data_IF_246495753096
#
_entry.id   IF_246495753096
#
_cell.length_a   1.000
_cell.length_b   1.000
_cell.length_c   1.000
_cell.angle_alpha   90.00
_cell.angle_beta   90.00
_cell.angle_gamma   90.00
#
_symmetry.space_group_name_H-M   'P 1'
#
loop_
_entity.id
_entity.type
_entity.pdbx_description
1 polymer ?
#
# COMPACT_ATOMS: atom_id res chain seq x y z
N UNK A 1 27.72 -2.13 56.51
CA UNK A 1 27.05 -1.36 56.59
C UNK A 1 27.60 -0.35 55.34
N UNK A 2 26.97 -0.80 53.91
CA UNK A 2 27.43 0.31 52.58
C UNK A 2 26.33 0.99 52.54
N UNK A 3 25.91 1.81 52.21
CA UNK A 3 25.19 2.84 51.82
C UNK A 3 24.85 3.03 50.48
N UNK A 4 24.14 1.97 49.42
CA UNK A 4 24.19 2.54 48.22
C UNK A 4 23.48 4.01 47.86
N UNK A 5 24.08 4.87 47.63
CA UNK A 5 23.45 6.25 47.19
C UNK A 5 22.32 5.77 45.49
N UNK A 6 21.45 5.70 45.52
CA UNK A 6 20.52 5.37 44.21
C UNK A 6 20.93 7.00 43.60
N UNK A 7 21.38 6.65 42.61
CA UNK A 7 21.27 7.85 41.50
C UNK A 7 20.14 8.56 41.22
N UNK A 8 19.99 10.03 41.62
CA UNK A 8 18.79 10.54 40.96
C UNK A 8 18.86 10.77 39.35
N UNK A 9 18.07 9.95 38.66
CA UNK A 9 18.17 10.44 37.13
C UNK A 9 18.01 12.07 36.82
N UNK A 10 19.01 13.01 36.43
CA UNK A 10 18.51 14.46 36.66
C UNK A 10 18.11 14.55 35.50
N UNK A 11 16.98 14.60 35.46
CA UNK A 11 16.10 14.82 34.24
C UNK A 11 15.99 16.36 34.17
N UNK A 12 17.02 16.63 33.34
CA UNK A 12 18.06 17.75 32.22
C UNK A 12 16.44 17.87 30.83
N UNK A 13 15.89 18.41 31.25
CA UNK A 13 14.42 19.01 30.76
C UNK A 13 14.98 19.99 29.62
N UNK A 14 15.52 19.79 28.62
CA UNK A 14 16.09 20.26 27.47
C UNK A 14 15.22 20.28 26.34
N UNK A 15 13.98 21.10 26.03
CA UNK A 15 13.30 21.02 25.28
C UNK A 15 13.74 20.39 23.87
N UNK A 16 13.77 19.22 23.61
CA UNK A 16 14.37 18.47 22.18
C UNK A 16 13.99 19.19 21.04
N UNK A 17 15.31 19.71 20.29
CA UNK A 17 15.02 20.55 19.42
C UNK A 17 13.97 19.79 18.39
N UNK A 18 13.00 20.76 17.53
CA UNK A 18 12.48 20.43 16.50
C UNK A 18 12.63 20.25 15.61
N UNK A 19 12.68 19.82 14.69
CA UNK A 19 13.51 19.22 13.43
C UNK A 19 12.18 19.79 11.93
N UNK A 20 10.83 18.84 12.30
CA UNK A 20 9.64 19.22 11.56
C UNK A 20 8.86 20.05 11.98
N UNK A 21 8.14 21.20 11.01
CA UNK A 21 7.05 21.82 11.19
C UNK A 21 5.53 20.59 11.14
N UNK A 22 4.25 21.28 11.94
CA UNK A 22 3.49 20.72 12.43
C UNK A 22 2.61 20.61 10.64
N UNK A 23 2.84 21.27 9.81
CA UNK A 23 2.52 20.93 8.56
C UNK A 23 3.64 19.84 7.48
N UNK A 24 4.46 19.39 8.01
CA UNK A 24 5.40 18.13 7.04
C UNK A 24 4.53 17.08 7.80
N UNK A 25 4.48 17.23 9.18
CA UNK A 25 3.54 16.03 9.89
C UNK A 25 2.11 15.87 9.16
N UNK A 26 1.37 16.86 9.33
CA UNK A 26 0.07 16.33 8.30
C UNK A 26 0.15 16.09 7.14
N UNK A 27 1.23 16.79 6.11
CA UNK A 27 1.35 16.72 4.78
C UNK A 27 1.97 15.03 4.39
N UNK A 28 2.81 14.65 5.22
CA UNK A 28 2.90 13.26 5.41
C UNK A 28 2.09 12.16 5.61
N UNK A 29 1.34 12.76 6.39
CA UNK A 29 -0.19 11.57 6.81
C UNK A 29 -0.82 12.31 5.49
N UNK A 30 -1.35 12.93 4.39
CA UNK A 30 -2.39 13.18 3.77
C UNK A 30 -1.64 12.47 2.68
N UNK A 31 -0.34 11.78 2.34
CA UNK A 31 0.31 11.35 1.46
C UNK A 31 0.24 10.16 1.51
N UNK A 32 0.08 9.37 2.77
CA UNK A 32 -0.23 8.07 3.13
C UNK A 32 -1.76 7.85 3.37
N UNK A 33 -2.19 8.67 3.18
CA UNK A 33 -4.26 8.81 2.76
C UNK A 33 -4.36 8.41 1.55
N UNK A 34 -3.37 9.78 0.91
CA UNK A 34 -3.89 9.44 -0.38
C UNK A 34 -3.41 8.16 -0.77
N UNK A 35 -2.11 7.09 -0.87
CA UNK A 35 -2.08 5.74 -1.10
C UNK A 35 -3.16 4.55 -0.85
N UNK A 36 -3.57 4.73 0.37
CA UNK A 36 -4.36 4.10 0.61
C UNK A 36 -6.13 4.10 0.32
N UNK A 37 -6.14 5.46 0.03
CA UNK A 37 -7.28 5.17 -0.86
C UNK A 37 -7.85 4.66 -2.05
N UNK A 38 -6.54 3.96 -2.73
CA UNK A 38 -6.41 2.89 -3.64
C UNK A 38 -5.96 1.69 -3.20
N UNK A 39 -4.83 1.39 -2.34
CA UNK A 39 -4.55 0.75 -1.65
C UNK A 39 -5.62 -0.38 -0.79
N UNK A 40 -6.68 0.18 -0.08
CA UNK A 40 -7.19 0.07 0.78
C UNK A 40 -8.65 -1.37 0.52
N UNK A 41 -8.84 -1.05 -0.81
CA UNK A 41 -9.82 -1.67 -1.05
C UNK A 41 -9.81 -2.93 -2.40
N UNK A 42 -8.54 -2.18 -3.15
CA UNK A 42 -8.12 -2.71 -4.35
C UNK A 42 -8.14 -4.50 -4.29
N UNK A 43 -7.55 -5.01 -3.22
CA UNK A 43 -8.02 -6.67 -3.49
C UNK A 43 -8.82 -7.26 -3.26
N UNK A 44 -10.14 -6.89 -2.49
CA UNK A 44 -11.19 -7.38 -2.66
C UNK A 44 -12.29 -7.68 -3.52
N UNK A 45 -12.14 -6.35 -4.11
CA UNK A 45 -12.70 -5.68 -5.37
C UNK A 45 -12.21 -6.42 -6.22
N UNK A 46 -10.83 -6.31 -6.75
CA UNK A 46 -10.31 -6.98 -7.97
C UNK A 46 -11.02 -8.35 -8.14
N UNK A 47 -11.02 -9.36 -6.80
CA UNK A 47 -11.76 -10.37 -6.45
C UNK A 47 -12.80 -10.92 -7.16
N UNK A 48 -13.90 -10.09 -6.35
CA UNK A 48 -15.16 -9.72 -6.98
C UNK A 48 -15.32 -9.80 -8.38
N UNK A 49 -14.69 -8.71 -8.74
CA UNK A 49 -14.46 -8.28 -10.27
C UNK A 49 -14.36 -9.82 -11.19
N UNK A 50 -12.91 -10.32 -10.63
CA UNK A 50 -12.57 -11.48 -11.52
C UNK A 50 -13.72 -12.97 -11.60
N UNK A 51 -14.39 -13.00 -10.39
CA UNK A 51 -15.16 -14.08 -9.74
C UNK A 51 -16.74 -13.72 -10.73
N UNK A 52 -17.39 -12.29 -10.93
CA UNK A 52 -18.75 -11.92 -10.82
C UNK A 52 -18.77 -11.24 -12.23
N UNK A 53 -18.31 -10.19 -12.77
CA UNK A 53 -17.83 -9.75 -14.04
C UNK A 53 -17.05 -9.96 -14.93
N UNK A 54 -15.80 -10.17 -14.79
CA UNK A 54 -14.89 -10.36 -15.83
C UNK A 54 -14.92 -11.63 -16.66
N UNK A 55 -15.54 -12.84 -15.97
CA UNK A 55 -15.65 -13.77 -16.68
C UNK A 55 -16.96 -14.96 -16.63
N UNK A 56 -18.16 -14.11 -15.95
CA UNK A 56 -19.57 -14.25 -15.74
C UNK A 56 -20.01 -14.72 -17.04
N UNK A 57 -20.85 -15.89 -17.49
CA UNK A 57 -21.25 -16.00 -18.50
C UNK A 57 -20.68 -16.54 -19.56
N UNK A 58 -19.19 -16.80 -19.46
CA UNK A 58 -18.23 -17.10 -20.44
C UNK A 58 -18.24 -17.95 -20.80
N UNK A 59 -18.80 -19.32 -20.12
CA UNK A 59 -19.13 -20.55 -19.95
C UNK A 59 -18.15 -21.54 -19.44
N UNK A 60 -17.67 -21.00 -18.35
CA UNK A 60 -16.57 -21.24 -17.55
C UNK A 60 -17.53 -21.75 -16.45
N UNK A 61 -17.01 -22.94 -15.43
CA UNK A 61 -17.35 -23.26 -14.08
C UNK A 61 -17.09 -22.54 -13.05
N UNK A 62 -17.97 -22.14 -12.31
CA UNK A 62 -17.77 -21.28 -11.28
C UNK A 62 -17.24 -21.64 -10.06
N UNK A 63 -17.07 -23.10 -9.89
CA UNK A 63 -16.42 -23.80 -8.77
C UNK A 63 -14.35 -23.60 -9.72
N UNK A 64 -14.31 -23.50 -10.47
CA UNK A 64 -12.99 -23.76 -11.41
C UNK A 64 -12.47 -21.99 -11.40
N UNK A 65 -13.33 -21.42 -11.43
CA UNK A 65 -12.90 -19.97 -11.47
C UNK A 65 -12.64 -19.57 -10.42
N UNK A 66 -13.53 -20.01 -9.09
CA UNK A 66 -13.28 -19.66 -7.62
C UNK A 66 -11.38 -20.04 -7.52
N UNK A 67 -11.23 -21.68 -7.83
CA UNK A 67 -9.96 -22.36 -7.57
C UNK A 67 -9.31 -21.69 -8.26
N UNK A 68 -9.09 -21.01 -9.77
CA UNK A 68 -7.66 -20.08 -10.29
C UNK A 68 -8.04 -18.68 -9.77
N UNK A 69 -9.22 -18.18 -8.96
CA UNK A 69 -8.50 -17.08 -8.70
C UNK A 69 -8.01 -16.76 -7.19
N UNK A 70 -8.42 -18.03 -6.37
CA UNK A 70 -7.47 -18.36 -5.27
C UNK A 70 -6.26 -18.50 -5.35
N UNK A 71 -5.43 -19.29 -6.16
CA UNK A 71 -4.48 -19.58 -6.75
C UNK A 71 -3.73 -18.29 -7.38
N UNK A 72 -4.49 -17.21 -8.31
CA UNK A 72 -3.85 -16.32 -8.98
C UNK A 72 -3.08 -15.27 -7.54
N UNK A 73 -4.60 -15.24 -6.73
CA UNK A 73 -4.20 -14.40 -5.59
C UNK A 73 -2.79 -14.81 -4.47
N UNK A 74 -3.23 -16.15 -4.41
CA UNK A 74 -1.84 -16.73 -3.52
C UNK A 74 -0.22 -16.46 -4.15
N UNK A 75 -0.43 -16.74 -5.50
CA UNK A 75 1.06 -17.05 -6.76
C UNK A 75 1.28 -15.32 -6.42
N UNK A 76 0.27 -14.21 -6.74
CA UNK A 76 0.62 -12.97 -6.93
C UNK A 76 1.31 -12.39 -5.43
N UNK A 77 0.62 -13.00 -4.05
CA UNK A 77 0.82 -12.60 -2.63
C UNK A 77 2.76 -13.52 -2.79
N UNK A 78 2.89 -14.39 -3.28
CA UNK A 78 4.55 -14.69 -2.92
C UNK A 78 5.52 -13.68 -4.04
N UNK A 79 4.69 -13.33 -5.04
CA UNK A 79 5.25 -12.39 -5.97
C UNK A 79 5.43 -10.67 -5.22
N UNK A 80 4.69 -10.96 -4.67
CA UNK A 80 4.84 -9.43 -3.67
C UNK A 80 5.74 -9.12 -2.58
N UNK A 81 5.83 -10.36 -1.98
CA UNK A 81 6.60 -10.44 -0.82
C UNK A 81 8.32 -10.13 -1.34
N UNK A 82 8.31 -10.87 -3.01
CA UNK A 82 9.55 -11.05 -3.22
C UNK A 82 9.94 -9.48 -3.73
N UNK A 83 8.99 -8.83 -4.63
CA UNK A 83 9.07 -7.72 -4.93
C UNK A 83 9.34 -6.38 -3.51
N UNK A 84 8.82 -6.76 -2.76
CA UNK A 84 8.52 -5.83 -1.36
C UNK A 84 10.64 -6.42 -1.20
N UNK A 85 11.02 -7.53 -0.92
CA UNK A 85 12.45 -7.88 -0.61
C UNK A 85 13.70 -6.62 -1.88
N UNK A 86 13.30 -7.00 -2.89
CA UNK A 86 13.48 -6.20 -4.22
C UNK A 86 13.75 -4.74 -4.05
N UNK A 87 12.52 -4.24 -3.73
CA UNK A 87 12.33 -2.80 -3.42
C UNK A 87 13.12 -2.09 -2.39
N UNK A 88 13.03 -2.74 -1.24
CA UNK A 88 13.89 -2.56 -0.26
C UNK A 88 15.42 -2.48 -0.46
N UNK A 89 15.89 -3.07 -1.01
CA UNK A 89 17.35 -2.73 -1.73
C UNK A 89 17.34 -1.67 -2.94
N UNK A 90 16.57 -1.97 -3.62
CA UNK A 90 16.58 -0.81 -4.24
C UNK A 90 16.23 0.59 -3.45
N UNK A 91 15.31 0.73 -3.20
CA UNK A 91 15.57 2.21 -2.19
C UNK A 91 16.58 2.38 -1.68
N UNK A 92 17.12 1.61 -1.01
CA UNK A 92 18.20 1.61 0.09
C UNK A 92 19.52 1.74 -0.87
N UNK A 93 19.61 1.64 -2.05
CA UNK A 93 20.49 2.05 -3.70
C UNK A 93 20.51 3.05 -3.78
N UNK A 94 19.53 3.68 -3.78
CA UNK A 94 18.94 4.81 -4.55
C UNK A 94 19.40 6.53 -3.53
N UNK A 95 20.19 6.87 -4.82
CA UNK A 95 20.59 8.42 -3.91
C UNK A 95 20.50 9.16 -5.03
N UNK A 96 19.89 10.08 -4.64
CA UNK A 96 18.86 11.36 -5.42
C UNK A 96 19.03 12.68 -4.53
N UNK A 97 19.04 13.46 -5.31
CA UNK A 97 18.41 15.28 -4.79
C UNK A 97 17.97 15.60 -3.83
N UNK A 98 16.59 14.08 -3.92
CA UNK A 98 15.34 14.57 -3.78
C UNK A 98 15.28 13.34 -2.18
N UNK A 99 16.35 12.64 -1.72
CA UNK A 99 16.00 11.76 -1.31
C UNK A 99 16.03 10.56 -1.37
N UNK A 100 15.95 9.23 -0.96
CA UNK A 100 16.29 7.65 -1.37
C UNK A 100 14.90 7.21 -1.48
N UNK A 101 13.74 7.87 -0.31
CA UNK A 101 12.27 6.97 -0.67
C UNK A 101 10.89 7.94 -1.68
N UNK A 102 11.49 9.45 -1.45
CA UNK A 102 10.47 10.41 -2.09
C UNK A 102 10.15 10.00 -3.93
N UNK A 103 11.46 9.34 -4.33
CA UNK A 103 11.64 9.30 -5.76
C UNK A 103 10.15 8.50 -6.09
N UNK A 104 10.84 7.37 -5.48
CA UNK A 104 9.84 5.75 -5.40
C UNK A 104 8.49 6.26 -5.25
N UNK A 105 7.91 6.84 -4.25
CA UNK A 105 6.56 7.49 -3.92
C UNK A 105 6.21 8.65 -4.74
N UNK A 106 6.77 9.37 -5.00
CA UNK A 106 6.36 10.89 -6.34
C UNK A 106 5.96 9.96 -7.89
N UNK A 107 6.92 8.99 -8.89
CA UNK A 107 7.16 8.88 -9.68
C UNK A 107 6.45 7.44 -9.85
N UNK A 108 6.58 6.66 -8.75
CA UNK A 108 5.56 5.63 -8.64
C UNK A 108 4.13 5.64 -8.68
N UNK A 109 3.85 6.89 -8.41
CA UNK A 109 1.94 6.43 -8.13
C UNK A 109 1.43 7.11 -9.62
N UNK A 110 1.81 7.69 -10.59
CA UNK A 110 1.58 7.30 -11.82
C UNK A 110 1.47 6.01 -12.44
N UNK A 111 2.54 5.25 -12.35
CA UNK A 111 2.58 3.56 -13.53
C UNK A 111 1.21 2.96 -11.76
N UNK A 112 1.41 3.31 -10.94
CA UNK A 112 0.43 2.69 -9.81
C UNK A 112 -1.06 2.88 -10.08
N UNK A 113 -1.05 4.41 -10.43
CA UNK A 113 -2.85 5.00 -10.74
C UNK A 113 -3.25 4.06 -11.97
N UNK A 114 -2.30 4.10 -13.24
CA UNK A 114 -2.44 3.19 -13.89
C UNK A 114 -2.31 1.79 -14.14
N UNK A 115 -1.86 1.21 -13.50
CA UNK A 115 -1.81 -0.27 -13.55
C UNK A 115 -3.04 -0.77 -12.85
N UNK A 116 -3.20 -0.14 -11.87
CA UNK A 116 -4.75 -0.01 -11.09
C UNK A 116 -6.33 -0.01 -11.51
N UNK A 117 -5.94 0.84 -12.39
CA UNK A 117 -7.20 0.92 -13.58
C UNK A 117 -7.28 -0.14 -14.57
N UNK A 118 -6.04 -1.00 -15.28
CA UNK A 118 -5.96 -1.66 -15.65
C UNK A 118 -6.43 -3.37 -15.32
N UNK A 119 -6.49 -3.14 -13.95
CA UNK A 119 -6.98 -4.58 -13.39
C UNK A 119 -8.02 -4.76 -13.84
N UNK A 120 -9.23 -3.86 -13.78
CA UNK A 120 -10.59 -3.72 -14.24
C UNK A 120 -10.93 -3.89 -15.54
N UNK A 121 -9.83 -4.21 -16.58
CA UNK A 121 -10.27 -3.96 -18.34
C UNK A 121 -9.90 -5.50 -18.67
N UNK A 122 -10.98 -6.18 -18.55
CA UNK A 122 -10.61 -7.81 -18.61
C UNK A 122 -10.86 -8.04 -20.48
N UNK A 123 -10.31 -8.94 -20.76
CA UNK A 123 -10.37 -9.58 -21.93
C UNK A 123 -11.41 -10.14 -22.44
N UNK A 124 -12.03 -9.38 -23.47
CA UNK A 124 -13.43 -10.64 -24.21
C UNK A 124 -12.78 -11.99 -24.49
N UNK A 125 -12.64 -12.45 -23.87
CA UNK A 125 -12.10 -13.99 -24.56
C UNK A 125 -13.21 -15.17 -23.26
N UNK A 126 -13.34 -16.26 -24.86
CA UNK A 126 -13.97 -17.69 -23.97
C UNK A 126 -12.69 -18.61 -23.89
N UNK A 127 -11.77 -17.95 -23.56
CA UNK A 127 -10.44 -19.24 -23.21
C UNK A 127 -10.09 -19.24 -21.81
N UNK A 128 -10.00 -20.12 -21.34
CA UNK A 128 -9.52 -20.11 -20.15
C UNK A 128 -8.51 -19.84 -19.71
N UNK A 129 -7.66 -20.33 -20.23
CA UNK A 129 -5.98 -20.29 -20.23
C UNK A 129 -5.67 -19.06 -20.53
N UNK A 130 -6.54 -18.35 -21.18
CA UNK A 130 -6.24 -16.89 -21.43
C UNK A 130 -6.38 -16.06 -20.23
N UNK A 131 -7.78 -16.25 -20.32
CA UNK A 131 -8.04 -15.09 -18.83
C UNK A 131 -7.28 -15.77 -17.96
N UNK A 132 -6.74 -16.96 -17.26
CA UNK A 132 -6.11 -17.19 -16.25
C UNK A 132 -4.52 -16.18 -16.25
N UNK A 133 -3.98 -16.64 -17.17
CA UNK A 133 -3.06 -15.72 -17.51
C UNK A 133 -2.99 -14.52 -17.55
N UNK A 134 -4.47 -13.93 -18.26
CA UNK A 134 -3.85 -12.26 -18.24
C UNK A 134 -4.25 -11.99 -16.53
N UNK A 135 -5.17 -12.40 -15.77
CA UNK A 135 -5.68 -12.33 -14.10
C UNK A 135 -4.01 -12.35 -13.68
N UNK A 136 -3.61 -13.57 -13.89
CA UNK A 136 -1.86 -14.07 -13.14
C UNK A 136 -1.01 -12.55 -13.49
N UNK A 137 -0.95 -12.40 -14.73
CA UNK A 137 -0.02 -10.94 -15.20
C UNK A 137 -0.49 -9.72 -15.05
N UNK A 138 -1.56 -9.51 -14.95
CA UNK A 138 -1.95 -8.39 -14.25
C UNK A 138 -2.42 -8.03 -12.88
N UNK A 139 -2.98 -8.95 -11.96
CA UNK A 139 -2.53 -8.58 -10.15
C UNK A 139 -1.10 -8.45 -9.95
N UNK A 140 -0.38 -9.68 -10.85
CA UNK A 140 1.28 -9.57 -10.41
C UNK A 140 1.90 -8.30 -10.42
N UNK A 141 0.91 -7.90 -11.70
CA UNK A 141 1.81 -6.27 -12.30
C UNK A 141 1.60 -5.47 -11.21
N UNK A 142 0.03 -5.16 -10.88
CA UNK A 142 -0.41 -4.80 -10.03
C UNK A 142 0.02 -4.31 -8.56
N UNK A 143 0.49 -5.84 -7.90
CA UNK A 143 1.23 -6.11 -6.84
C UNK A 143 2.44 -5.59 -6.56
N UNK A 144 2.96 -6.04 -7.57
CA UNK A 144 4.69 -5.42 -8.03
C UNK A 144 4.57 -3.46 -7.96
N UNK A 145 3.95 -3.10 -8.48
CA UNK A 145 3.96 -1.40 -8.66
C UNK A 145 3.48 -0.80 -7.27
N UNK A 146 2.55 -1.82 -6.66
CA UNK A 146 1.90 -1.48 -5.49
C UNK A 146 2.77 -1.65 -4.50
N UNK A 147 3.93 -2.10 -4.05
CA UNK A 147 4.92 -2.45 -3.48
C UNK A 147 6.03 -1.40 -3.70
N UNK A 148 5.96 -1.07 -4.82
CA UNK A 148 7.19 -0.21 -5.15
C UNK A 148 6.88 1.41 -4.64
N UNK A 149 5.52 1.90 -4.06
CA UNK A 149 4.81 2.93 -3.31
C UNK A 149 4.57 2.88 -1.75
N UNK A 150 4.05 1.75 -1.97
CA UNK A 150 3.75 1.23 -0.47
C UNK A 150 4.96 1.09 0.68
N UNK A 151 5.59 0.49 0.17
CA UNK A 151 6.74 0.12 1.21
C UNK A 151 7.63 1.43 1.23
N UNK A 152 8.27 2.01 0.34
CA UNK A 152 8.91 3.42 0.60
C UNK A 152 8.24 4.32 1.20
N UNK A 153 6.36 4.10 0.86
CA UNK A 153 5.42 5.63 1.72
C UNK A 153 5.73 5.07 3.42
N UNK A 154 6.11 3.70 3.42
CA UNK A 154 6.07 3.37 5.20
C UNK A 154 7.25 3.97 5.76
N UNK A 155 8.80 3.45 5.11
CA UNK A 155 9.40 3.99 5.37
C UNK A 155 10.06 5.35 5.69
N UNK A 156 9.42 6.06 4.85
CA UNK A 156 9.51 7.61 5.16
C UNK A 156 9.54 8.34 6.50
N UNK A 157 8.77 7.33 7.17
CA UNK A 157 8.20 7.76 9.09
C UNK A 157 9.88 7.87 9.42
N UNK A 158 10.64 7.28 9.53
CA UNK A 158 11.78 6.70 10.04
C UNK A 158 13.24 7.50 9.46
N UNK A 159 12.48 8.27 8.31
CA UNK A 159 13.89 9.05 7.80
C UNK A 159 13.42 11.08 7.67
N UNK A 160 12.07 10.93 8.35
CA UNK A 160 11.47 12.74 8.42
C UNK A 160 12.37 13.37 9.65
N UNK A 161 12.24 12.59 10.36
CA UNK A 161 13.69 13.39 11.75
C UNK A 161 14.62 12.46 12.60
N UNK A 162 15.42 13.42 12.99
CA UNK A 162 15.94 12.69 13.90
C UNK A 162 15.74 12.47 15.57
N UNK A 163 15.19 13.20 15.67
CA UNK A 163 13.89 13.21 16.91
C UNK A 163 13.19 12.14 17.15
N UNK A 164 13.70 11.04 18.41
CA UNK A 164 12.77 9.97 18.43
C UNK A 164 11.06 10.19 18.58
N UNK A 165 11.15 11.59 19.29
CA UNK A 165 9.45 11.65 19.58
C UNK A 165 8.58 12.27 18.31
N UNK A 166 9.65 13.22 17.59
CA UNK A 166 8.70 13.58 16.52
C UNK A 166 8.43 12.80 15.73
N UNK A 167 8.90 11.44 15.51
CA UNK A 167 8.95 10.76 14.42
C UNK A 167 7.74 9.40 14.78
N UNK A 168 7.88 9.18 15.93
CA UNK A 168 6.46 8.53 16.72
C UNK A 168 5.56 9.40 16.80
N UNK A 169 5.46 10.63 16.67
CA UNK A 169 4.28 11.55 16.17
C UNK A 169 3.73 11.73 14.90
N UNK A 170 4.94 11.83 14.31
CA UNK A 170 4.60 11.50 12.51
C UNK A 170 4.45 10.41 12.49
N UNK A 171 4.63 9.39 12.44
CA UNK A 171 4.20 8.25 12.18
C UNK A 171 2.54 7.63 12.80
N UNK A 172 2.41 8.12 13.93
CA UNK A 172 1.02 7.56 14.47
C UNK A 172 -0.14 8.06 13.50
N UNK A 173 0.49 10.37 13.40
CA UNK A 173 -0.89 10.90 12.95
C UNK A 173 -0.81 9.98 11.01
N UNK A 174 0.39 9.53 10.69
CA UNK A 174 0.15 9.40 9.78
C UNK A 174 -0.63 7.91 9.09
N UNK A 175 -0.22 6.92 10.04
CA UNK A 175 -0.90 5.42 10.23
C UNK A 175 -2.27 5.84 10.29
N UNK A 176 -2.89 6.85 11.56
CA UNK A 176 -3.93 7.24 11.31
C UNK A 176 -5.23 7.51 10.23
N UNK A 177 -4.09 8.78 9.78
CA UNK A 177 -4.54 9.28 8.87
C UNK A 177 -5.09 8.39 7.49
N UNK A 178 -3.67 7.36 7.36
CA UNK A 178 -3.76 5.90 6.37
C UNK A 178 -4.89 5.40 6.45
N UNK A 179 -5.30 4.96 7.63
CA UNK A 179 -6.63 4.12 8.24
C UNK A 179 -7.96 4.82 7.93
N UNK A 180 -7.84 6.21 7.78
CA UNK A 180 -8.93 6.92 6.98
C UNK A 180 -9.03 7.08 5.55
N UNK A 181 -8.09 7.02 4.73
CA UNK A 181 -7.50 6.91 3.39
C UNK A 181 -8.52 5.35 3.30
N UNK A 182 -8.14 4.63 4.07
CA UNK A 182 -8.55 3.40 3.60
C UNK A 182 -9.94 2.84 3.85
N UNK A 183 -11.05 3.49 4.35
CA UNK A 183 -11.96 3.90 4.73
C UNK A 183 -13.09 4.68 3.27
N UNK A 184 -11.81 5.70 3.58
CA UNK A 184 -12.18 6.98 2.52
C UNK A 184 -12.55 5.78 0.91
N UNK A 185 -11.86 4.99 0.61
CA UNK A 185 -11.44 4.46 -0.74
C UNK A 185 -12.59 3.76 -1.39
N UNK A 186 -13.14 2.88 0.21
CA UNK A 186 -14.53 1.98 0.32
C UNK A 186 -15.67 3.02 -0.02
N UNK A 187 -16.01 4.32 1.14
CA UNK A 187 -16.82 5.15 0.43
C UNK A 187 -17.28 5.54 -0.97
N UNK A 188 -16.03 5.63 -1.50
CA UNK A 188 -15.96 6.19 -2.93
C UNK A 188 -16.40 4.56 -3.52
N UNK A 189 -16.24 3.73 -3.25
CA UNK A 189 -16.69 2.69 -4.20
C UNK A 189 -18.14 2.06 -3.84
N UNK A 190 -18.68 2.64 -2.98
CA UNK A 190 -19.92 3.04 -2.56
C UNK A 190 -21.02 3.99 -3.32
N UNK A 191 -20.35 4.91 -3.03
CA UNK A 191 -20.96 6.53 -3.34
C UNK A 191 -20.92 6.30 -5.09
N UNK A 192 -19.70 6.42 -5.86
CA UNK A 192 -19.76 6.16 -7.29
C UNK A 192 -20.96 5.26 -8.07
N UNK A 193 -20.97 4.21 -7.80
CA UNK A 193 -22.70 3.84 -8.27
C UNK A 193 -23.64 4.11 -7.84
N UNK A 194 -23.44 5.17 -6.95
CA UNK A 194 -25.28 5.58 -6.81
C UNK A 194 -25.23 6.95 -7.51
N UNK A 195 -24.38 7.53 -7.82
CA UNK A 195 -23.88 8.84 -8.31
C UNK A 195 -24.84 8.47 -9.97
N UNK A 196 -23.64 7.63 -10.52
CA UNK A 196 -23.69 6.54 -11.83
C UNK A 196 -25.16 6.25 -12.05
N UNK A 197 -25.79 5.62 -11.23
CA UNK A 197 -27.10 5.45 -11.33
C UNK A 197 -28.02 6.21 -11.21
N UNK A 198 -28.13 7.20 -10.49
CA UNK A 198 -28.74 8.38 -10.45
C UNK A 198 -28.41 9.64 -11.63
N UNK A 199 -27.25 9.53 -12.60
CA UNK A 199 -27.41 10.50 -13.43
C UNK A 199 -27.77 9.86 -14.98
N UNK A 200 -27.56 8.14 -14.94
CA UNK A 200 -27.19 7.41 -16.31
C UNK A 200 -28.98 6.60 -16.30
N UNK A 201 -29.60 6.27 -14.87
CA UNK A 201 -31.02 6.29 -14.58
C UNK A 201 -30.83 4.35 -14.84
N UNK A 202 -31.76 3.99 -14.32
CA UNK A 202 -31.65 2.30 -13.67
C UNK A 202 -30.70 1.64 -14.78
N UNK A 203 -31.75 1.34 -16.13
CA UNK A 203 -31.13 0.38 -17.25
C UNK A 203 -29.86 0.80 -18.07
N UNK A 204 -29.32 1.83 -17.77
CA UNK A 204 -28.53 2.31 -18.46
C UNK A 204 -27.40 1.72 -17.68
N UNK A 205 -27.58 2.18 -16.27
CA UNK A 205 -26.30 1.75 -14.87
C UNK A 205 -26.35 0.60 -15.32
N UNK A 206 -27.26 -0.81 -15.04
CA UNK A 206 -27.03 -2.19 -15.53
C UNK A 206 -26.42 -2.67 -16.66
N UNK A 207 -26.37 -1.88 -17.37
CA UNK A 207 -25.03 -1.89 -18.83
C UNK A 207 -23.67 -1.58 -18.19
N UNK A 208 -24.12 -0.81 -17.75
CA UNK A 208 -22.28 -0.35 -17.34
C UNK A 208 -21.28 -1.05 -16.14
N UNK A 209 -22.45 -1.64 -15.51
CA UNK A 209 -22.02 -2.35 -14.09
C UNK A 209 -21.70 -3.91 -14.72
N UNK A 210 -22.65 -4.80 -15.59
CA UNK A 210 -22.21 -5.81 -16.72
C UNK A 210 -21.17 -5.52 -16.87
N UNK A 211 -20.39 -4.43 -17.24
CA UNK A 211 -18.87 -3.66 -17.98
C UNK A 211 -18.31 -3.89 -16.86
N UNK A 212 -18.43 -3.30 -15.42
CA UNK A 212 -17.30 -3.31 -14.63
C UNK A 212 -16.89 -1.64 -14.79
N UNK A 213 -17.74 -0.46 -15.46
CA UNK A 213 -17.49 0.74 -15.57
C UNK A 213 -17.60 1.26 -14.50
N UNK A 214 -18.61 0.98 -13.40
CA UNK A 214 -18.52 1.85 -12.23
C UNK A 214 -17.22 1.47 -11.03
N UNK A 215 -16.64 0.14 -11.42
CA UNK A 215 -15.00 0.05 -10.71
C UNK A 215 -13.57 0.53 -11.42
N UNK A 216 -14.10 0.78 -12.73
CA UNK A 216 -12.90 1.48 -13.39
C UNK A 216 -13.23 2.85 -12.81
N UNK A 217 -14.22 3.89 -13.15
CA UNK A 217 -14.53 5.56 -12.31
C UNK A 217 -14.46 4.92 -11.12
N UNK A 218 -14.18 3.96 -10.06
CA UNK A 218 -13.93 4.40 -8.44
C UNK A 218 -12.65 4.55 -8.59
N UNK A 219 -11.98 3.79 -8.99
CA UNK A 219 -10.76 3.38 -9.42
C UNK A 219 -9.92 4.57 -9.55
N UNK A 220 -10.12 5.33 -10.89
CA UNK A 220 -10.19 6.42 -11.43
C UNK A 220 -9.92 7.46 -10.81
N UNK A 221 -10.79 7.61 -9.55
CA UNK A 221 -11.48 8.61 -9.06
C UNK A 221 -10.41 8.89 -7.41
N UNK A 222 -9.87 7.19 -7.08
CA UNK A 222 -9.58 6.86 -6.08
C UNK A 222 -7.90 7.41 -6.65
N UNK A 223 -7.38 7.26 -7.54
CA UNK A 223 -5.90 7.52 -8.32
C UNK A 223 -5.99 8.37 -8.68
N UNK A 224 -6.75 9.38 -9.06
CA UNK A 224 -6.49 11.34 -8.94
C UNK A 224 -6.36 11.46 -7.73
N UNK A 225 -7.24 11.12 -6.68
CA UNK A 225 -7.24 11.64 -5.38
C UNK A 225 -5.89 11.21 -4.99
N UNK A 226 -5.29 10.21 -5.21
CA UNK A 226 -4.05 9.66 -4.77
C UNK A 226 -2.58 10.19 -5.69
N UNK A 227 -2.91 10.34 -6.70
CA UNK A 227 -1.99 11.19 -7.24
C UNK A 227 -1.52 12.82 -7.16
N UNK A 228 -2.87 13.31 -6.32
CA UNK A 228 -2.90 14.53 -5.50
C UNK A 228 -2.46 14.64 -4.50
N UNK A 229 -2.60 13.64 -3.70
CA UNK A 229 -2.31 14.01 -1.97
C UNK A 229 -0.82 13.35 -1.88
N UNK A 230 -0.40 12.40 -2.62
CA UNK A 230 1.04 12.11 -2.88
C UNK A 230 2.07 13.53 -3.44
N UNK A 231 1.22 14.15 -4.04
CA UNK A 231 2.55 15.63 -5.14
C UNK A 231 2.42 16.10 -4.02
N UNK A 232 1.09 16.55 -2.98
CA UNK A 232 1.20 17.64 -1.66
C UNK A 232 2.46 16.91 -0.65
N UNK A 233 2.37 15.57 -0.71
CA UNK A 233 3.31 14.91 0.46
C UNK A 233 4.97 15.33 -0.51
N UNK A 234 4.94 14.93 -1.73
CA UNK A 234 6.29 14.98 -2.41
C UNK A 234 6.86 16.53 -2.47
N UNK A 235 5.82 17.23 -2.42
CA UNK A 235 6.70 19.12 -2.74
C UNK A 235 6.83 19.27 -1.11
N UNK A 236 6.25 19.03 -0.40
CA UNK A 236 6.63 19.56 0.91
C UNK A 236 7.40 18.92 2.25
N UNK A 237 7.58 17.89 2.48
CA UNK A 237 8.24 16.71 3.11
C UNK A 237 9.69 16.67 2.41
N UNK A 238 10.76 16.64 3.34
CA UNK A 238 12.16 16.31 3.28
C UNK A 238 12.39 15.26 4.28
N UNK A 239 13.31 14.55 3.62
CA UNK A 239 14.43 13.31 4.37
C UNK A 239 15.46 14.17 5.32
N UNK A 240 15.79 13.89 6.43
CA UNK A 240 16.92 14.91 7.54
C UNK A 240 17.23 14.13 7.72
N UNK A 241 17.33 12.52 8.06
CA UNK A 241 18.29 11.61 8.83
C UNK A 241 19.23 11.20 7.49
N UNK A 242 20.64 11.84 8.19
CA UNK A 242 21.41 11.19 7.20
C UNK A 242 21.37 9.78 6.29
N UNK A 243 22.08 9.17 5.35
CA UNK A 243 22.14 7.90 5.16
C UNK A 243 23.66 6.95 5.64
N UNK A 244 23.44 6.17 6.49
CA UNK A 244 24.44 5.34 6.84
C UNK A 244 25.49 4.81 5.25
N UNK A 245 26.37 4.59 5.04
CA UNK A 245 27.10 4.30 4.37
C UNK A 245 27.40 2.90 4.25
N UNK A 246 26.69 2.22 5.26
CA UNK A 246 26.89 0.89 5.60
C UNK A 246 26.77 0.58 4.69
N UNK A 247 26.82 -0.97 3.11
CA UNK A 247 25.90 -1.74 2.60
C UNK A 247 25.85 -2.83 3.13
N UNK A 248 24.59 -3.00 3.93
CA UNK A 248 24.43 -4.41 4.50
C UNK A 248 23.88 -4.88 3.33
N UNK A 249 24.28 -6.48 3.48
CA UNK A 249 24.22 -7.14 2.40
C UNK A 249 22.15 -8.09 2.66
N UNK A 250 21.64 -8.44 1.55
CA UNK A 250 20.52 -9.42 1.80
C UNK A 250 20.75 -10.29 3.08
N UNK A 251 21.59 -11.28 2.52
CA UNK A 251 22.18 -12.17 3.77
C UNK A 251 22.21 -11.23 5.42
N UNK A 252 22.62 -10.71 5.58
CA UNK A 252 23.38 -9.90 6.68
C UNK A 252 21.73 -9.47 7.05
N UNK A 253 21.02 -9.02 6.64
CA UNK A 253 19.90 -8.26 6.96
C UNK A 253 18.42 -9.43 7.24
N UNK A 254 18.71 -10.68 6.42
CA UNK A 254 18.27 -11.80 7.19
C UNK A 254 18.47 -12.54 7.78
N UNK A 255 19.74 -12.65 8.21
CA UNK A 255 20.24 -13.27 9.48
C UNK A 255 19.91 -12.32 10.43
N UNK A 256 19.95 -11.21 11.10
CA UNK A 256 19.61 -10.16 11.33
C UNK A 256 18.40 -10.48 12.13
N UNK A 257 17.57 -10.47 10.88
CA UNK A 257 15.69 -10.94 11.18
C UNK A 257 15.50 -12.18 12.60
N UNK A 258 16.73 -13.43 11.89
CA UNK A 258 16.52 -13.84 12.33
C UNK A 258 17.66 -14.46 14.13
N UNK A 259 18.39 -13.52 14.16
CA UNK A 259 20.00 -13.39 15.21
C UNK A 259 18.68 -12.64 16.19
N UNK A 260 17.87 -11.39 16.21
CA UNK A 260 17.48 -10.79 16.62
C UNK A 260 16.25 -10.70 17.29
N UNK A 261 15.87 -10.94 18.74
CA UNK A 261 14.63 -11.95 19.38
C UNK A 261 13.14 -11.05 18.44
N UNK A 262 13.56 -9.99 19.13
CA UNK A 262 12.35 -8.88 19.38
C UNK A 262 12.03 -8.53 18.01
N UNK A 263 12.54 -8.67 16.39
CA UNK A 263 12.67 -8.81 15.01
C UNK A 263 12.01 -9.68 14.54
N UNK A 264 12.53 -10.92 15.11
CA UNK A 264 11.80 -12.21 14.81
C UNK A 264 10.17 -11.85 15.73
N UNK A 265 9.78 -11.58 16.82
CA UNK A 265 8.28 -11.52 17.58
C UNK A 265 7.87 -10.87 16.59
N UNK A 266 8.40 -9.74 16.03
CA UNK A 266 7.57 -8.71 15.23
C UNK A 266 7.02 -9.19 14.08
N UNK A 267 8.21 -10.15 13.65
CA UNK A 267 7.83 -10.55 11.85
C UNK A 267 6.72 -12.26 12.43
N UNK A 268 7.46 -12.49 13.42
CA UNK A 268 6.18 -13.49 13.64
C UNK A 268 4.78 -13.08 13.65
N UNK A 269 4.40 -12.13 14.24
CA UNK A 269 2.88 -11.22 14.90
C UNK A 269 2.43 -11.04 13.27
N UNK A 270 3.34 -10.07 12.80
CA UNK A 270 2.91 -10.19 10.97
C UNK A 270 2.90 -11.08 10.45
N UNK A 271 3.29 -12.45 10.50
CA UNK A 271 2.62 -13.36 9.60
C UNK A 271 1.87 -13.81 10.06
N UNK A 272 1.43 -13.70 11.27
CA UNK A 272 0.00 -14.63 12.17
C UNK A 272 -1.42 -13.63 12.06
N UNK A 273 -0.76 -12.33 11.69
CA UNK A 273 -1.91 -11.42 11.65
C UNK A 273 -2.45 -11.29 10.24
N UNK A 274 -1.47 -11.65 9.43
CA UNK A 274 -1.80 -11.66 7.93
C UNK A 274 -2.81 -12.99 7.25
N UNK A 275 -2.68 -13.94 8.62
CA UNK A 275 -3.56 -14.74 8.11
C UNK A 275 -5.03 -14.81 8.08
N UNK A 276 -5.28 -13.78 9.26
CA UNK A 276 -6.56 -13.28 9.78
C UNK A 276 -7.47 -12.46 8.94
N UNK A 277 -6.45 -11.89 7.58
CA UNK A 277 -7.06 -11.43 6.85
C UNK A 277 -7.46 -12.20 5.45
N UNK A 278 -7.07 -13.60 5.55
CA UNK A 278 -7.18 -14.58 4.61
C UNK A 278 -9.01 -15.23 5.24
N UNK A 279 -9.06 -15.73 6.58
CA UNK A 279 -10.19 -15.55 6.87
C UNK A 279 -11.58 -15.13 7.02
N UNK A 280 -11.78 -13.33 6.84
CA UNK A 280 -12.30 -13.16 6.48
C UNK A 280 -13.42 -12.71 5.17
N UNK A 281 -12.39 -13.35 3.93
CA UNK A 281 -13.34 -13.31 2.98
C UNK A 281 -13.83 -14.73 2.65
N UNK A 282 -13.89 -15.60 3.55
CA UNK A 282 -14.57 -17.28 3.19
C UNK A 282 -16.06 -17.14 3.94
#
# INVERSE_FOLDING_TARGET
MAKKKGAVAEKTGTAAKKYMKPSEIATFGIGLFGVALLTGWMPDYTMTFFADFAFKGKGFDSAQLANIISLVFGVAGIVGAICELVIGVLVDRTRTPLGKVKPWVGFGAIPFAIISMLVFVAPNTSSFTVATIWMFVIYSLYTAISCAVESPSNCFGALCSPNPSERSTAISISSFLRSVGQSGGQVVIIVVPLIMKALMGQQQYKNAEGQGLDLIISTAVCALGMIIFVMIFFANNKERVPYTSEKVSLAESIKLVFTNKNLLMVSLTKLFGFGRGVYGTV
#
